data_IF_855649836381
#
_entry.id   IF_855649836381
#
_cell.length_a   1.000
_cell.length_b   1.000
_cell.length_c   1.000
_cell.angle_alpha   90.00
_cell.angle_beta   90.00
_cell.angle_gamma   90.00
#
_symmetry.space_group_name_H-M   'P 1'
#
loop_
_entity.id
_entity.type
_entity.pdbx_description
1 polymer ?
#
# COMPACT_ATOMS: atom_id res chain seq x y z
N UNK A 1 7.01 31.54 27.34
CA UNK A 1 6.01 30.56 27.23
C UNK A 1 6.14 30.12 25.82
N UNK A 2 6.77 29.23 25.29
CA UNK A 2 5.90 28.76 24.01
C UNK A 2 4.58 28.27 24.20
N UNK A 3 4.06 29.01 23.20
CA UNK A 3 2.04 29.04 23.02
C UNK A 3 2.44 27.18 22.45
N UNK A 4 1.84 26.40 23.53
CA UNK A 4 1.12 24.94 22.78
C UNK A 4 0.86 25.42 21.27
N UNK A 5 1.30 24.24 20.64
CA UNK A 5 1.06 23.86 19.39
C UNK A 5 -0.59 24.24 19.35
N UNK A 6 -1.08 24.63 18.44
CA UNK A 6 -2.58 24.87 18.40
C UNK A 6 -3.23 23.04 18.19
N UNK A 7 -3.76 23.12 19.19
CA UNK A 7 -4.06 21.65 19.36
C UNK A 7 -5.12 21.53 18.50
N UNK A 8 -6.22 22.38 17.83
CA UNK A 8 -6.94 22.09 16.96
C UNK A 8 -6.28 22.11 15.64
N UNK A 9 -5.35 22.67 15.12
CA UNK A 9 -4.89 22.67 14.09
C UNK A 9 -3.57 21.24 14.28
N UNK A 10 -3.14 20.83 14.81
CA UNK A 10 -2.86 19.45 15.31
C UNK A 10 -4.11 18.21 15.43
N UNK A 11 -5.16 18.21 15.98
CA UNK A 11 -5.91 17.58 15.43
C UNK A 11 -6.54 17.56 13.86
N UNK A 12 -6.36 18.42 13.49
CA UNK A 12 -7.33 19.19 11.94
C UNK A 12 -5.89 17.99 11.37
N UNK A 13 -4.99 17.47 11.63
CA UNK A 13 -3.56 17.00 10.80
C UNK A 13 -3.76 15.83 10.83
N UNK A 14 -4.33 15.60 12.36
CA UNK A 14 -4.74 13.73 12.91
C UNK A 14 -6.24 13.15 12.09
N UNK A 15 -6.99 14.34 11.41
CA UNK A 15 -8.24 13.70 11.11
C UNK A 15 -8.06 12.84 9.77
N UNK A 16 -8.59 11.45 10.27
CA UNK A 16 -8.53 10.87 9.00
C UNK A 16 -10.43 10.90 8.41
N UNK A 17 -10.11 10.83 7.10
CA UNK A 17 -11.40 10.61 6.22
C UNK A 17 -11.44 9.20 5.82
N UNK A 18 -12.47 8.04 5.77
CA UNK A 18 -12.23 7.47 4.94
C UNK A 18 -12.62 8.00 2.88
N UNK A 19 -11.50 6.55 2.58
CA UNK A 19 -11.64 7.13 0.42
C UNK A 19 -11.12 5.73 0.48
N UNK A 20 -11.73 5.31 -0.57
CA UNK A 20 -11.83 4.09 -1.42
C UNK A 20 -10.73 4.16 -2.18
N UNK A 21 -9.72 3.13 -2.41
CA UNK A 21 -8.54 2.86 -3.22
C UNK A 21 -9.20 2.53 -4.76
N UNK A 22 -10.24 2.55 -5.06
CA UNK A 22 -11.05 2.35 -5.80
C UNK A 22 -11.89 3.56 -6.76
N UNK A 23 -11.88 4.56 -5.91
CA UNK A 23 -12.44 5.83 -5.84
C UNK A 23 -11.10 6.71 -7.18
N UNK A 24 -9.27 6.40 -6.57
CA UNK A 24 -8.66 7.01 -7.30
C UNK A 24 -8.10 6.09 -8.53
N UNK A 25 -8.89 4.83 -9.16
CA UNK A 25 -7.95 3.83 -9.96
C UNK A 25 -8.95 4.41 -11.71
N UNK A 26 -7.68 4.80 -12.22
CA UNK A 26 -8.13 5.27 -13.68
C UNK A 26 -8.70 3.64 -14.03
N UNK A 27 -9.62 4.27 -15.30
CA UNK A 27 -9.87 3.17 -16.22
C UNK A 27 -9.09 2.18 -16.76
N UNK A 28 -8.71 0.48 -17.15
CA UNK A 28 -7.97 0.21 -17.53
C UNK A 28 -7.66 -0.12 -18.96
N UNK A 29 -6.89 0.59 -20.05
CA UNK A 29 -6.82 -0.45 -21.23
C UNK A 29 -7.30 -1.46 -21.40
N UNK A 30 -8.30 -1.71 -22.03
CA UNK A 30 -8.59 -3.37 -22.88
C UNK A 30 -7.86 -4.26 -23.38
N UNK A 31 -6.90 -3.28 -23.92
CA UNK A 31 -6.03 -4.63 -24.68
C UNK A 31 -4.96 -4.87 -23.54
N UNK A 32 -4.45 -3.69 -23.07
CA UNK A 32 -2.87 -4.07 -21.83
C UNK A 32 -4.01 -5.14 -20.86
N UNK A 33 -5.05 -4.66 -20.28
CA UNK A 33 -5.63 -5.83 -19.23
C UNK A 33 -5.55 -7.20 -20.55
N UNK A 34 -6.18 -7.53 -21.38
CA UNK A 34 -6.04 -9.00 -22.31
C UNK A 34 -4.77 -9.28 -21.78
N UNK A 35 -3.60 -8.51 -21.97
CA UNK A 35 -2.09 -9.20 -21.46
C UNK A 35 -2.07 -9.43 -20.05
N UNK A 36 -2.27 -8.93 -19.22
CA UNK A 36 -2.48 -9.32 -18.00
C UNK A 36 -3.55 -9.97 -17.67
N UNK A 37 -4.56 -10.28 -18.13
CA UNK A 37 -5.49 -11.25 -17.38
C UNK A 37 -4.75 -12.82 -18.23
N UNK A 38 -3.97 -12.77 -19.00
CA UNK A 38 -3.07 -13.85 -20.16
C UNK A 38 -2.74 -14.01 -19.27
N UNK A 39 -1.58 -12.87 -18.44
CA UNK A 39 -0.42 -13.60 -17.68
C UNK A 39 -1.04 -14.05 -16.04
N UNK A 40 -2.07 -13.33 -15.58
CA UNK A 40 -2.87 -14.15 -14.65
C UNK A 40 -2.73 -15.88 -14.27
N UNK A 41 -3.85 -15.96 -15.55
CA UNK A 41 -3.98 -17.10 -15.75
C UNK A 41 -2.77 -18.24 -16.31
N UNK A 42 -2.31 -17.69 -16.69
CA UNK A 42 -0.59 -18.85 -16.71
C UNK A 42 0.14 -18.94 -15.57
N UNK A 43 -0.13 -17.73 -14.42
CA UNK A 43 0.41 -17.75 -13.14
C UNK A 43 -0.80 -18.97 -12.29
N UNK A 44 -1.84 -18.89 -12.40
CA UNK A 44 -2.92 -19.81 -11.83
C UNK A 44 -2.51 -20.88 -12.34
N UNK A 45 -2.20 -21.33 -13.48
CA UNK A 45 -2.68 -22.88 -14.38
C UNK A 45 -1.53 -23.69 -13.34
N UNK A 46 -1.96 -25.10 -13.08
CA UNK A 46 -0.90 -26.06 -12.17
C UNK A 46 0.42 -26.27 -13.20
N UNK A 47 1.03 -27.18 -12.52
CA UNK A 47 2.21 -27.09 -13.11
C UNK A 47 3.13 -25.88 -12.99
N UNK A 48 4.17 -26.58 -13.65
CA UNK A 48 5.82 -25.40 -13.43
C UNK A 48 5.27 -24.32 -14.08
N UNK A 49 6.03 -23.55 -13.68
CA UNK A 49 5.88 -21.95 -14.05
C UNK A 49 7.08 -21.11 -14.79
N UNK A 50 6.61 -20.43 -16.12
CA UNK A 50 8.00 -19.71 -16.41
C UNK A 50 7.58 -18.26 -16.21
N UNK A 51 8.35 -18.02 -15.27
CA UNK A 51 7.70 -16.62 -14.64
C UNK A 51 8.28 -15.38 -15.54
N UNK A 52 9.16 -16.07 -16.53
CA UNK A 52 10.18 -14.60 -17.74
C UNK A 52 8.58 -14.52 -18.27
N UNK A 53 8.08 -15.50 -19.00
CA UNK A 53 6.81 -15.37 -19.59
C UNK A 53 5.89 -15.01 -19.51
N UNK A 54 5.66 -14.92 -17.68
CA UNK A 54 3.86 -14.16 -17.24
C UNK A 54 5.10 -12.51 -17.13
N UNK A 55 5.80 -12.25 -16.50
CA UNK A 55 6.59 -11.24 -16.71
C UNK A 55 6.17 -10.30 -18.03
N UNK A 56 6.74 -10.98 -19.02
CA UNK A 56 6.88 -10.35 -20.33
C UNK A 56 5.40 -9.61 -20.53
N UNK A 57 4.04 -10.58 -20.29
CA UNK A 57 3.01 -10.12 -20.41
C UNK A 57 2.67 -8.63 -19.36
N UNK A 58 3.23 -9.14 -18.10
CA UNK A 58 3.11 -8.07 -17.28
C UNK A 58 3.95 -6.08 -17.25
N UNK A 59 4.57 -6.50 -17.76
CA UNK A 59 5.92 -5.38 -18.25
C UNK A 59 4.75 -4.58 -19.32
N UNK A 60 4.98 -5.36 -20.60
CA UNK A 60 4.08 -4.57 -21.77
C UNK A 60 2.54 -3.83 -20.93
N UNK A 61 1.81 -4.91 -20.39
CA UNK A 61 0.87 -3.99 -20.16
C UNK A 61 0.73 -3.08 -18.76
N UNK A 62 1.84 -3.35 -17.67
CA UNK A 62 2.22 -2.04 -16.98
C UNK A 62 2.69 -0.95 -18.09
N UNK A 63 3.69 -1.16 -18.62
CA UNK A 63 3.97 0.23 -19.52
C UNK A 63 2.94 1.25 -20.37
N UNK A 64 1.63 0.20 -20.80
CA UNK A 64 0.11 0.98 -20.85
C UNK A 64 -0.63 1.30 -19.63
N UNK A 65 -0.07 1.40 -18.51
CA UNK A 65 -1.03 1.93 -17.32
C UNK A 65 -1.34 0.84 -16.33
N UNK A 66 -1.16 -0.23 -16.86
CA UNK A 66 -2.30 -1.07 -15.99
C UNK A 66 -1.68 -1.50 -14.50
N UNK A 67 -2.42 -1.07 -13.73
CA UNK A 67 -1.78 -0.91 -12.74
C UNK A 67 -1.70 -2.32 -11.81
N UNK A 68 -2.63 -2.88 -11.63
CA UNK A 68 -2.29 -4.47 -11.44
C UNK A 68 -1.34 -5.39 -12.13
N UNK A 69 -1.23 -4.89 -13.29
CA UNK A 69 0.04 -5.72 -13.60
C UNK A 69 1.63 -5.37 -13.51
N UNK A 70 1.12 -3.96 -12.85
CA UNK A 70 2.39 -2.88 -12.35
C UNK A 70 2.87 -3.79 -10.91
N UNK A 71 2.00 -3.93 -10.17
CA UNK A 71 1.84 -4.69 -8.56
C UNK A 71 2.38 -5.93 -9.17
N UNK A 72 1.94 -7.02 -9.78
CA UNK A 72 2.56 -8.12 -10.05
C UNK A 72 3.60 -8.37 -10.65
N UNK A 73 4.14 -7.37 -11.54
CA UNK A 73 5.28 -7.37 -11.70
C UNK A 73 6.57 -7.27 -10.84
N UNK A 74 6.20 -6.20 -10.38
CA UNK A 74 7.24 -6.03 -9.18
C UNK A 74 7.20 -7.06 -7.92
N UNK A 75 6.07 -7.71 -7.74
CA UNK A 75 6.50 -8.48 -6.86
C UNK A 75 7.36 -9.83 -7.72
N UNK A 76 7.14 -9.94 -8.78
CA UNK A 76 7.74 -11.36 -9.22
C UNK A 76 9.40 -11.12 -9.79
N UNK A 77 9.52 -9.40 -9.88
CA UNK A 77 10.92 -9.20 -10.06
C UNK A 77 11.55 -8.98 -8.84
N UNK A 78 10.84 -8.31 -7.94
CA UNK A 78 11.68 -8.22 -6.01
C UNK A 78 11.21 -9.59 -5.56
N UNK A 79 11.04 -10.59 -5.41
CA UNK A 79 11.61 -12.00 -5.29
C UNK A 79 12.34 -12.79 -5.92
N UNK A 80 12.59 -12.20 -7.16
CA UNK A 80 13.31 -13.24 -8.51
C UNK A 80 13.37 -13.82 -9.08
N UNK A 81 12.05 -14.25 -8.74
CA UNK A 81 10.85 -14.97 -9.48
C UNK A 81 11.12 -15.18 -10.98
N UNK A 82 11.13 -13.37 -11.26
CA UNK A 82 11.58 -12.91 -13.02
C UNK A 82 12.81 -12.23 -13.36
N UNK A 83 13.64 -12.88 -14.38
CA UNK A 83 15.21 -11.86 -14.63
C UNK A 83 14.53 -10.58 -14.92
N UNK A 84 15.04 -9.61 -14.02
CA UNK A 84 15.90 -8.20 -14.25
C UNK A 84 17.25 -8.36 -14.47
N UNK A 85 18.18 -7.29 -15.49
CA UNK A 85 18.92 -6.69 -15.20
C UNK A 85 19.53 -6.28 -13.98
N UNK A 86 18.86 -5.07 -13.17
CA UNK A 86 18.68 -4.77 -12.20
C UNK A 86 17.47 -4.46 -11.61
N UNK A 87 16.73 -5.43 -10.53
CA UNK A 87 15.64 -5.79 -9.94
C UNK A 87 15.11 -4.88 -9.30
N UNK A 88 16.01 -4.26 -8.38
CA UNK A 88 15.79 -3.03 -7.54
C UNK A 88 15.45 -1.72 -8.45
N UNK A 89 15.77 -1.38 -9.43
CA UNK A 89 16.01 -0.55 -9.92
C UNK A 89 14.44 -0.90 -10.75
N UNK A 90 14.27 -1.47 -11.29
CA UNK A 90 12.86 -2.10 -11.97
C UNK A 90 12.00 -2.08 -11.17
N UNK A 91 12.20 -2.20 -10.17
CA UNK A 91 10.61 -2.47 -9.03
C UNK A 91 10.53 -1.00 -8.47
N UNK A 92 11.55 -0.04 -8.40
CA UNK A 92 11.11 1.33 -7.62
C UNK A 92 10.65 2.08 -8.88
N UNK A 93 11.28 1.73 -9.96
CA UNK A 93 10.83 2.42 -11.40
C UNK A 93 9.10 2.28 -11.25
N UNK A 94 8.93 1.03 -11.36
CA UNK A 94 8.00 0.23 -11.52
C UNK A 94 6.37 1.52 -10.16
N UNK A 95 6.95 1.05 -9.34
CA UNK A 95 6.43 1.79 -8.15
C UNK A 95 6.13 3.43 -8.07
N UNK A 96 7.29 3.98 -8.63
CA UNK A 96 7.66 5.20 -9.16
C UNK A 96 6.75 5.98 -10.11
N UNK A 97 6.12 4.85 -10.93
CA UNK A 97 5.19 5.04 -12.60
C UNK A 97 3.58 4.88 -11.55
N UNK A 98 3.19 4.17 -10.60
CA UNK A 98 2.23 3.93 -9.87
C UNK A 98 2.20 5.71 -8.92
N UNK A 99 2.73 6.23 -8.59
CA UNK A 99 2.94 7.19 -7.92
C UNK A 99 2.88 8.13 -8.26
N UNK A 100 3.52 8.52 -9.85
CA UNK A 100 3.20 9.56 -10.83
C UNK A 100 1.39 9.39 -11.60
N UNK A 101 0.98 8.26 -11.10
CA UNK A 101 -0.20 8.30 -11.83
C UNK A 101 -0.93 8.62 -10.38
N UNK A 102 -1.00 8.67 -9.56
CA UNK A 102 -1.62 9.11 -8.03
C UNK A 102 -2.55 7.74 -7.85
N UNK A 103 -1.51 6.31 -8.16
CA UNK A 103 -2.62 5.14 -7.41
C UNK A 103 -1.93 4.81 -5.93
N UNK A 104 -3.17 4.81 -5.24
CA UNK A 104 -2.56 4.47 -3.70
C UNK A 104 -1.47 3.58 -3.46
N UNK A 105 -1.80 2.44 -4.02
CA UNK A 105 -0.51 1.44 -4.02
C UNK A 105 1.09 1.81 -4.56
N UNK A 106 0.99 2.47 -5.04
CA UNK A 106 2.28 2.70 -5.50
C UNK A 106 3.23 3.79 -4.38
N UNK A 107 2.39 4.32 -3.42
CA UNK A 107 2.64 5.20 -2.42
C UNK A 107 3.11 4.06 -1.31
N UNK A 108 1.96 2.98 -1.16
CA UNK A 108 2.04 1.87 -0.15
C UNK A 108 3.60 1.28 -0.65
N UNK A 109 3.67 0.74 -1.60
CA UNK A 109 5.27 0.02 -2.20
C UNK A 109 6.51 0.56 -2.26
N UNK A 110 6.60 2.28 -2.49
CA UNK A 110 7.55 2.69 -1.88
C UNK A 110 7.86 3.16 -0.67
N UNK A 111 6.65 2.97 0.16
CA UNK A 111 6.85 3.31 1.75
C UNK A 111 7.38 1.60 2.30
N UNK A 112 6.89 0.77 1.50
CA UNK A 112 7.49 -0.98 1.98
C UNK A 112 8.87 -0.98 1.50
N UNK A 113 9.36 -0.61 0.55
CA UNK A 113 10.78 -0.33 -0.12
C UNK A 113 11.57 0.41 0.96
N UNK A 114 11.18 2.09 1.55
CA UNK A 114 11.87 2.31 2.48
C UNK A 114 12.16 1.85 3.74
N UNK A 115 11.27 1.47 3.77
CA UNK A 115 11.39 0.12 5.15
C UNK A 115 12.38 -0.86 5.29
N UNK A 116 12.12 -1.54 4.16
CA UNK A 116 13.21 -3.24 3.88
C UNK A 116 14.65 -2.04 3.12
N UNK A 117 15.15 -1.41 2.97
CA UNK A 117 16.08 -0.89 2.15
C UNK A 117 16.21 -1.16 0.60
N UNK A 118 14.99 -2.15 0.20
CA UNK A 118 15.32 -2.23 -1.59
C UNK A 118 14.91 -1.35 -2.59
N UNK A 119 16.03 -1.16 -3.00
CA UNK A 119 16.53 -0.74 -4.22
C UNK A 119 16.46 1.35 -4.01
N UNK A 120 15.88 1.53 -2.42
CA UNK A 120 16.51 2.82 -1.70
C UNK A 120 17.05 2.54 -0.44
N UNK A 121 17.63 3.75 -0.15
CA UNK A 121 18.11 3.70 1.22
C UNK A 121 17.05 3.63 2.26
N UNK A 122 17.19 2.82 3.68
CA UNK A 122 16.78 2.74 4.39
C UNK A 122 16.11 4.12 5.05
N UNK A 123 14.56 4.32 5.55
CA UNK A 123 14.31 5.46 6.02
C UNK A 123 12.97 5.35 6.50
N UNK A 124 13.25 4.71 8.04
CA UNK A 124 11.57 4.58 8.39
C UNK A 124 11.07 5.79 8.36
N UNK A 125 11.08 7.16 8.50
CA UNK A 125 10.58 8.27 8.80
C UNK A 125 9.84 8.95 7.45
N UNK A 126 10.65 8.32 6.31
CA UNK A 126 9.94 8.70 4.94
C UNK A 126 9.19 7.46 4.57
N UNK A 127 9.31 6.35 4.62
CA UNK A 127 8.52 5.10 4.59
C UNK A 127 6.82 5.33 5.16
N UNK A 128 7.12 5.83 6.93
CA UNK A 128 5.52 6.14 7.12
C UNK A 128 5.00 7.30 6.59
N UNK A 129 5.71 8.39 6.30
CA UNK A 129 5.34 9.27 5.33
C UNK A 129 4.51 9.09 4.02
N UNK A 130 5.04 8.19 3.43
CA UNK A 130 4.74 7.19 1.91
C UNK A 130 3.34 6.80 2.31
N UNK A 131 3.46 5.68 3.73
CA UNK A 131 2.29 4.88 3.79
C UNK A 131 1.26 5.83 4.19
N UNK A 132 1.21 6.65 5.11
CA UNK A 132 0.11 7.98 5.43
C UNK A 132 -0.48 8.25 3.99
N UNK A 133 0.37 9.20 3.25
CA UNK A 133 -0.01 9.39 2.25
C UNK A 133 -0.92 8.13 1.17
N UNK A 134 -0.32 6.94 1.22
CA UNK A 134 -1.42 6.00 1.00
C UNK A 134 -2.47 5.39 1.53
N UNK A 135 -2.78 5.79 2.94
CA UNK A 135 -3.91 5.31 3.72
C UNK A 135 -4.78 6.78 3.27
N UNK A 136 -4.66 7.64 3.00
CA UNK A 136 -4.93 9.12 2.26
C UNK A 136 -5.67 9.02 1.61
N UNK A 137 -4.98 8.04 0.44
CA UNK A 137 -5.71 8.12 -0.92
C UNK A 137 -6.35 6.81 -0.67
N UNK A 138 -6.86 5.91 -0.24
CA UNK A 138 -7.34 4.92 0.27
C UNK A 138 -6.75 3.22 -0.16
N UNK A 139 -5.68 3.27 -0.06
CA UNK A 139 -5.30 1.97 0.02
C UNK A 139 -5.65 1.21 0.93
N UNK A 140 -5.92 0.08 1.26
CA UNK A 140 -6.67 -0.69 2.44
C UNK A 140 -5.66 -1.48 3.09
N UNK A 141 -4.69 -1.35 2.47
CA UNK A 141 -3.24 -2.21 3.26
C UNK A 141 -2.14 -1.05 3.60
N UNK A 142 -2.46 0.08 3.56
CA UNK A 142 -1.61 1.53 4.52
C UNK A 142 -2.22 1.97 5.14
N UNK A 143 -4.29 1.73 4.80
CA UNK A 143 -5.00 2.61 5.90
C UNK A 143 -4.89 1.13 7.48
N UNK A 144 -4.80 -0.39 7.24
CA UNK A 144 -4.53 -1.03 7.83
C UNK A 144 -3.16 -0.68 8.86
N UNK A 145 -1.71 -0.47 7.80
CA UNK A 145 -0.58 -0.69 8.16
C UNK A 145 -0.76 0.88 9.08
N UNK A 146 -0.69 2.20 9.05
CA UNK A 146 -1.29 3.34 9.89
C UNK A 146 -2.20 2.95 10.51
N UNK A 147 -3.24 2.65 10.71
CA UNK A 147 -4.58 2.04 12.07
C UNK A 147 -3.30 1.33 12.91
N UNK A 148 -2.55 0.44 12.98
CA UNK A 148 -1.50 -0.75 13.12
C UNK A 148 -0.99 0.27 14.25
N UNK A 149 0.13 1.27 13.51
CA UNK A 149 0.96 2.41 14.22
C UNK A 149 -0.01 3.04 15.27
N UNK A 150 -1.37 3.43 14.91
CA UNK A 150 -1.92 4.33 15.55
C UNK A 150 -3.11 3.78 17.18
N UNK A 151 -2.91 2.35 16.97
CA UNK A 151 -3.74 1.68 17.61
C UNK A 151 -3.31 1.42 19.06
N UNK A 152 -1.90 1.74 19.47
CA UNK A 152 -1.87 1.93 20.93
C UNK A 152 -2.57 2.75 21.22
N UNK A 153 -2.72 2.49 23.04
CA UNK A 153 -3.55 3.61 23.93
C UNK A 153 -3.36 4.96 24.10
N UNK A 154 -1.72 4.88 23.85
CA UNK A 154 -1.23 6.34 24.20
C UNK A 154 -1.09 6.93 22.93
N UNK A 155 -1.57 6.57 21.90
CA UNK A 155 -1.10 7.04 20.24
C UNK A 155 -2.95 8.01 20.10
N UNK A 156 -3.51 6.94 18.88
CA UNK A 156 -4.56 7.30 18.71
C UNK A 156 -6.24 6.10 18.15
N UNK A 157 -6.00 5.20 19.01
CA UNK A 157 -7.02 4.25 18.77
C UNK A 157 -8.48 4.72 18.36
N UNK A 158 -8.87 5.35 18.48
CA UNK A 158 -9.88 5.97 17.67
C UNK A 158 -9.99 6.44 16.33
N UNK A 159 -8.80 6.76 15.56
CA UNK A 159 -8.33 6.95 14.34
C UNK A 159 -8.46 5.56 14.10
N UNK A 160 -7.05 4.69 14.50
CA UNK A 160 -6.69 3.28 14.39
C UNK A 160 -8.16 2.47 13.63
N UNK A 161 -9.11 2.72 15.08
CA UNK A 161 -10.36 1.86 14.61
C UNK A 161 -11.00 2.63 12.95
N UNK A 162 -11.05 3.99 13.25
CA UNK A 162 -12.15 4.10 11.99
C UNK A 162 -11.32 3.92 10.42
N UNK A 163 -9.25 3.53 10.32
CA UNK A 163 -8.95 3.15 9.54
C UNK A 163 -9.32 1.90 9.62
N UNK A 164 -8.83 1.27 10.30
CA UNK A 164 -9.23 -0.43 10.41
C UNK A 164 -10.53 -0.77 9.57
N UNK A 165 -11.69 -0.06 10.23
CA UNK A 165 -12.66 -0.06 9.44
C UNK A 165 -12.98 0.31 7.98
N UNK A 166 -12.28 1.46 7.41
CA UNK A 166 -12.48 1.83 5.81
C UNK A 166 -11.63 1.03 5.09
N UNK A 167 -10.55 0.10 5.89
CA UNK A 167 -9.92 -0.84 5.07
C UNK A 167 -10.78 -2.30 5.22
N UNK A 168 -11.79 -2.61 6.03
CA UNK A 168 -12.50 -3.53 6.36
C UNK A 168 -13.81 -3.36 5.33
N UNK A 169 -14.29 -2.15 4.75
CA UNK A 169 -15.24 -2.31 3.90
C UNK A 169 -14.86 -2.46 2.90
N UNK A 170 -13.78 -2.35 2.21
CA UNK A 170 -12.67 -2.37 1.38
C UNK A 170 -12.81 -3.82 1.29
N UNK A 171 -13.04 -4.76 1.72
CA UNK A 171 -12.40 -6.16 1.73
C UNK A 171 -11.01 -6.58 2.36
N UNK A 172 -10.40 -6.07 3.20
CA UNK A 172 -9.07 -6.00 3.52
C UNK A 172 -9.25 -7.30 5.36
N UNK A 173 -9.30 -8.52 4.69
CA UNK A 173 -9.47 -9.22 5.45
C UNK A 173 -8.48 -8.95 6.92
N UNK A 174 -7.97 -9.27 6.93
CA UNK A 174 -6.72 -8.44 8.58
C UNK A 174 -7.11 -7.33 9.31
N UNK A 175 -7.36 -6.60 8.66
CA UNK A 175 -7.59 -5.27 9.56
C UNK A 175 -9.37 -5.25 9.58
N UNK A 176 -10.42 -6.29 9.00
CA UNK A 176 -11.61 -6.37 9.31
C UNK A 176 -11.42 -7.45 11.26
N UNK A 177 -10.14 -8.27 11.24
CA UNK A 177 -10.23 -9.42 12.32
C UNK A 177 -9.50 -8.54 13.14
N UNK A 178 -8.93 -7.25 13.17
CA UNK A 178 -8.40 -6.49 13.98
C UNK A 178 -9.68 -5.74 15.00
N UNK A 179 -10.36 -4.76 14.31
CA UNK A 179 -11.24 -4.59 14.30
C UNK A 179 -11.99 -4.89 15.05
N UNK A 180 -12.40 -6.30 14.62
CA UNK A 180 -13.51 -7.40 15.28
C UNK A 180 -12.80 -7.61 16.56
N UNK A 181 -11.44 -7.26 16.89
CA UNK A 181 -11.04 -7.94 18.25
C UNK A 181 -10.87 -6.44 19.49
N UNK A 182 -10.64 -5.34 18.51
CA UNK A 182 -10.77 -4.07 19.28
C UNK A 182 -12.13 -4.10 19.44
N UNK A 183 -12.93 -3.78 18.49
CA UNK A 183 -14.60 -3.39 19.06
C UNK A 183 -15.27 -4.97 20.24
N UNK A 184 -14.55 -5.80 20.25
CA UNK A 184 -15.16 -7.13 21.06
C UNK A 184 -14.59 -6.40 22.31
N UNK A 185 -12.88 -5.86 22.43
CA UNK A 185 -12.68 -5.49 23.60
C UNK A 185 -13.31 -4.39 24.45
N UNK A 186 -13.81 -3.67 23.65
CA UNK A 186 -14.98 -2.85 24.07
C UNK A 186 -16.05 -3.02 24.28
N UNK A 187 -16.15 -4.36 24.21
CA UNK A 187 -17.59 -4.96 25.01
C UNK A 187 -18.65 -4.73 23.35
N UNK A 188 -18.61 -4.48 22.54
CA UNK A 188 -19.38 -3.85 21.41
C UNK A 188 -19.48 -5.24 20.69
N UNK A 189 -19.97 -6.48 20.86
CA UNK A 189 -20.17 -7.31 20.22
C UNK A 189 -20.97 -8.27 19.48
N UNK A 190 -21.85 -6.72 19.16
CA UNK A 190 -22.29 -7.10 17.93
C UNK A 190 -22.11 -6.57 16.83
N UNK A 191 -20.87 -5.42 16.93
CA UNK A 191 -19.56 -5.29 15.55
C UNK A 191 -18.57 -5.87 15.52
N UNK A 192 -18.42 -6.71 17.25
CA UNK A 192 -17.31 -7.66 16.67
C UNK A 192 -17.50 -8.71 15.60
N UNK A 193 -19.20 -9.23 16.06
CA UNK A 193 -19.64 -10.27 15.13
C UNK A 193 -19.38 -9.98 13.53
N UNK A 194 -19.99 -8.66 13.32
CA UNK A 194 -19.47 -8.04 12.11
C UNK A 194 -18.55 -7.66 11.55
N UNK A 195 -17.34 -7.28 11.88
CA UNK A 195 -16.15 -7.04 11.46
C UNK A 195 -15.72 -8.63 11.48
N UNK A 196 -15.71 -9.54 11.86
CA UNK A 196 -15.05 -11.07 11.92
C UNK A 196 -16.05 -11.89 11.11
N UNK A 197 -17.48 -11.37 10.44
CA UNK A 197 -18.09 -11.91 9.29
C UNK A 197 -17.50 -10.91 8.20
N UNK A 198 -16.91 -9.68 7.79
CA UNK A 198 -16.20 -9.43 6.77
C UNK A 198 -14.92 -10.30 6.59
N UNK A 199 -14.41 -10.56 7.71
CA UNK A 199 -12.62 -10.88 7.64
C UNK A 199 -13.01 -12.42 7.30
N UNK A 200 -14.54 -12.92 7.80
CA UNK A 200 -14.34 -14.28 7.06
C UNK A 200 -14.35 -14.47 5.45
N UNK A 201 -15.40 -13.85 5.27
CA UNK A 201 -15.88 -12.76 3.51
C UNK A 201 -14.44 -12.47 2.95
N UNK A 202 -13.43 -11.56 3.48
CA UNK A 202 -12.78 -11.37 2.94
C UNK A 202 -11.55 -12.13 2.52
N UNK A 203 -12.24 -13.65 3.25
CA UNK A 203 -10.42 -14.76 3.12
C UNK A 203 -9.86 -14.77 4.35
N UNK A 204 -9.99 -14.32 5.58
CA UNK A 204 -9.07 -14.23 6.83
C UNK A 204 -10.11 -15.17 7.81
N UNK A 205 -8.74 -16.38 7.85
CA UNK A 205 -9.41 -17.73 8.01
C UNK A 205 -9.93 -17.38 9.58
N UNK A 206 -8.75 -16.44 10.39
CA UNK A 206 -9.22 -15.93 11.79
C UNK A 206 -10.24 -15.35 12.12
N UNK A 207 -11.47 -14.57 11.44
CA UNK A 207 -12.42 -14.28 11.45
C UNK A 207 -13.47 -15.56 11.47
N UNK A 208 -13.45 -16.26 10.57
CA UNK A 208 -14.11 -17.90 10.65
C UNK A 208 -14.10 -18.55 11.87
N UNK A 209 -12.94 -18.24 12.56
CA UNK A 209 -12.76 -19.46 13.85
C UNK A 209 -12.85 -18.64 15.13
N UNK A 210 -12.95 -17.01 14.56
CA UNK A 210 -13.54 -16.28 15.97
C UNK A 210 -15.19 -16.38 15.91
N UNK A 211 -15.95 -16.57 14.83
CA UNK A 211 -17.11 -16.74 15.04
C UNK A 211 -17.82 -17.78 15.10
N UNK A 212 -17.44 -19.46 15.12
CA UNK A 212 -17.30 -20.54 15.15
C UNK A 212 -17.16 -20.50 16.82
N UNK A 213 -16.16 -20.16 17.25
CA UNK A 213 -15.71 -20.25 18.87
C UNK A 213 -16.91 -19.34 19.39
N UNK A 214 -17.81 -18.54 18.79
CA UNK A 214 -18.36 -17.57 19.28
C UNK A 214 -20.00 -18.37 19.47
N UNK A 215 -20.14 -19.24 18.37
CA UNK A 215 -22.02 -19.98 18.41
C UNK A 215 -21.44 -21.13 19.21
N UNK A 216 -19.99 -21.76 19.34
CA UNK A 216 -20.03 -23.05 20.08
C UNK A 216 -19.84 -23.14 21.61
N UNK A 217 -19.95 -21.65 21.91
CA UNK A 217 -20.21 -21.24 23.65
C UNK A 217 -21.64 -21.52 24.34
N UNK A 218 -21.30 -22.16 25.47
CA UNK A 218 -22.24 -22.48 26.52
C UNK A 218 -22.61 -21.05 27.40
N UNK A 219 -23.72 -20.32 27.73
CA UNK A 219 -23.34 -19.36 28.42
C UNK A 219 -23.25 -19.52 30.28
N UNK A 220 -22.57 -20.87 29.94
CA UNK A 220 -22.24 -20.62 31.78
C UNK A 220 -21.08 -20.85 32.56
N UNK A 221 -19.67 -20.85 31.18
CA UNK A 221 -18.43 -21.14 31.33
C UNK A 221 -17.78 -19.07 31.49
N UNK A 222 -17.59 -19.07 32.58
CA UNK A 222 -16.36 -17.11 32.85
C UNK A 222 -15.68 -16.87 32.25
N UNK A 223 -15.13 -17.26 31.07
CA UNK A 223 -14.12 -17.17 29.89
C UNK A 223 -14.69 -17.09 28.24
N UNK A 224 -15.73 -15.44 28.39
CA UNK A 224 -15.72 -14.85 26.94
C UNK A 224 -16.81 -15.90 25.93
N UNK A 225 -18.03 -15.25 25.86
CA UNK A 225 -18.53 -14.88 24.76
C UNK A 225 -20.12 -14.38 24.88
N UNK A 226 -19.67 -12.60 24.27
CA UNK A 226 -20.78 -12.29 24.62
C UNK A 226 -21.66 -11.34 23.62
N UNK A 227 -21.30 -12.20 22.05
CA UNK A 227 -22.26 -11.71 20.76
C UNK A 227 -23.50 -11.44 21.11
N UNK A 228 -24.26 -12.03 22.00
CA UNK A 228 -25.78 -11.74 22.33
C UNK A 228 -26.48 -12.97 21.39
N UNK A 229 -25.78 -13.79 21.42
CA UNK A 229 -26.57 -15.16 20.68
C UNK A 229 -26.31 -16.45 21.42
N UNK A 230 -27.46 -17.43 21.89
CA UNK A 230 -27.62 -18.31 22.41
C UNK A 230 -26.61 -19.42 21.54
N UNK A 231 -25.74 -20.24 21.95
CA UNK A 231 -25.48 -21.68 20.87
C UNK A 231 -26.20 -21.79 20.13
N UNK A 232 -25.25 -22.38 19.26
CA UNK A 232 -25.53 -22.59 17.64
C UNK A 232 -24.93 -23.51 17.24
N UNK A 233 -25.32 -24.85 17.46
CA UNK A 233 -24.17 -25.38 16.81
C UNK A 233 -24.20 -25.43 15.34
N UNK A 234 -24.98 -25.19 14.67
CA UNK A 234 -25.10 -25.53 12.64
C UNK A 234 -24.34 -24.19 12.16
N UNK A 235 -24.44 -22.65 12.98
CA UNK A 235 -23.88 -21.90 12.33
C UNK A 235 -21.92 -22.19 12.60
N UNK A 236 -21.85 -22.94 14.32
CA UNK A 236 -20.30 -23.15 14.66
C UNK A 236 -19.78 -24.07 13.50
N UNK A 237 -21.01 -24.53 13.14
CA UNK A 237 -20.64 -26.07 12.35
C UNK A 237 -20.23 -25.39 10.51
N UNK A 238 -20.61 -24.24 10.40
CA UNK A 238 -20.79 -23.67 8.70
C UNK A 238 -19.58 -22.28 9.22
N UNK A 239 -19.07 -22.45 9.97
CA UNK A 239 -17.63 -21.05 10.13
C UNK A 239 -16.69 -21.92 9.95
N UNK A 240 -16.66 -23.63 10.98
CA UNK A 240 -15.89 -24.13 10.40
C UNK A 240 -15.54 -24.57 8.98
N UNK A 241 -16.23 -24.89 8.38
CA UNK A 241 -16.53 -25.34 7.10
C UNK A 241 -16.01 -24.24 6.61
N UNK A 242 -16.03 -23.18 6.43
CA UNK A 242 -15.67 -21.65 5.92
C UNK A 242 -13.70 -21.44 5.83
N UNK A 243 -13.69 -21.90 7.38
CA UNK A 243 -11.84 -21.87 7.73
C UNK A 243 -11.98 -22.37 7.04
N UNK A 244 -11.97 -24.07 6.71
CA UNK A 244 -11.79 -24.98 6.52
C UNK A 244 -11.67 -24.77 4.71
N UNK A 245 -12.19 -24.37 4.45
CA UNK A 245 -12.08 -23.52 2.97
C UNK A 245 -11.23 -22.88 2.64
N UNK A 246 -11.15 -21.57 3.38
CA UNK A 246 -10.28 -20.67 3.05
C UNK A 246 -8.72 -21.30 3.58
N UNK A 247 -8.41 -22.41 4.13
CA UNK A 247 -7.09 -22.85 4.21
C UNK A 247 -6.63 -23.54 3.25
N UNK A 248 -7.68 -24.75 2.90
CA UNK A 248 -7.43 -25.05 1.76
C UNK A 248 -7.08 -24.83 0.64
N UNK A 249 -7.84 -23.22 0.15
CA UNK A 249 -7.30 -22.38 -1.32
C UNK A 249 -6.45 -21.43 -1.11
N UNK A 250 -6.04 -21.31 0.43
CA UNK A 250 -4.80 -19.96 0.93
C UNK A 250 -4.12 -19.55 -0.14
N UNK A 251 -2.99 -20.07 -1.04
CA UNK A 251 -2.63 -20.08 -2.32
C UNK A 251 -3.04 -19.52 -3.45
N UNK A 252 -4.32 -19.29 -3.52
CA UNK A 252 -5.30 -19.08 -4.99
C UNK A 252 -5.78 -17.82 -3.79
N UNK A 253 -5.94 -17.09 -2.86
CA UNK A 253 -6.06 -15.67 -2.08
C UNK A 253 -8.54 -16.06 -2.37
N UNK A 254 -8.66 -17.09 -1.51
CA UNK A 254 -10.14 -17.59 -1.73
C UNK A 254 -11.06 -16.35 -1.17
N UNK A 255 -12.23 -15.69 -1.54
CA UNK A 255 -13.20 -14.88 -0.82
C UNK A 255 -14.57 -15.72 -1.04
N UNK A 256 -15.02 -15.50 0.38
CA UNK A 256 -15.88 -15.92 0.47
C UNK A 256 -17.31 -15.13 0.37
N UNK A 257 -17.52 -14.42 -1.01
CA UNK A 257 -18.54 -13.07 -1.39
C UNK A 257 -20.15 -13.44 -0.54
N UNK A 258 -20.36 -15.03 -1.08
CA UNK A 258 -21.84 -15.44 -0.53
C UNK A 258 -22.04 -15.80 1.10
N UNK A 259 -20.98 -15.41 2.17
CA UNK A 259 -21.10 -15.77 3.50
C UNK A 259 -22.53 -15.11 3.59
N UNK A 260 -23.54 -14.45 3.29
CA UNK A 260 -24.49 -14.20 4.45
C UNK A 260 -25.68 -14.62 3.58
N UNK A 261 -25.13 -15.40 2.10
CA UNK A 261 -25.74 -16.66 2.02
C UNK A 261 -25.96 -17.95 2.64
N UNK A 262 -24.65 -18.01 3.48
CA UNK A 262 -24.50 -19.27 3.74
C UNK A 262 -24.80 -19.46 5.29
N UNK A 263 -24.33 -18.46 6.15
CA UNK A 263 -24.69 -18.13 7.26
C UNK A 263 -24.60 -16.88 7.88
N UNK A 264 -25.96 -16.40 7.44
CA UNK A 264 -26.15 -14.17 7.74
C UNK A 264 -26.13 -14.31 9.17
N UNK A 265 -25.34 -13.41 10.17
CA UNK A 265 -25.51 -13.08 11.38
C UNK A 265 -27.22 -12.96 11.71
N UNK A 266 -26.67 -13.37 13.40
CA UNK A 266 -28.19 -13.27 13.79
C UNK A 266 -29.05 -11.99 14.08
N UNK A 267 -30.28 -11.67 13.83
CA UNK A 267 -31.21 -12.26 14.10
C UNK A 267 -31.66 -13.19 13.01
N UNK A 268 -31.10 -13.21 11.74
CA UNK A 268 -31.44 -14.12 10.49
C UNK A 268 -31.59 -15.32 11.04
N UNK A 269 -32.21 -16.06 10.20
CA UNK A 269 -32.51 -17.59 10.49
C UNK A 269 -31.30 -18.34 9.15
N UNK A 270 -30.54 -19.26 9.61
CA UNK A 270 -30.11 -19.94 8.22
C UNK A 270 -30.65 -20.36 7.29
N UNK A 271 -30.70 -20.38 6.42
CA UNK A 271 -31.15 -20.65 5.13
C UNK A 271 -30.66 -21.82 4.65
N UNK A 272 -31.25 -23.00 3.61
CA UNK A 272 -30.90 -23.75 2.68
C UNK A 272 -29.55 -23.15 2.48
N UNK A 273 -28.24 -24.43 2.27
CA UNK A 273 -27.27 -24.30 1.90
C UNK A 273 -26.55 -26.18 1.61
N UNK A 274 -26.56 -25.68 0.73
CA UNK A 274 -26.19 -26.87 -0.51
C UNK A 274 -24.66 -27.47 -0.04
N UNK A 275 -23.71 -27.12 1.02
CA UNK A 275 -22.23 -27.24 1.46
C UNK A 275 -21.16 -26.23 0.48
N UNK A 276 -21.85 -25.93 -0.60
CA UNK A 276 -20.57 -25.88 -1.64
C UNK A 276 -20.32 -23.98 -1.60
N UNK A 277 -19.30 -23.39 -1.90
CA UNK A 277 -18.65 -21.96 -2.38
C UNK A 277 -18.92 -21.68 -3.29
N UNK A 278 -19.31 -19.84 -3.94
CA UNK A 278 -19.99 -19.52 -5.12
C UNK A 278 -18.02 -19.31 -5.76
N UNK A 279 -17.05 -19.15 -4.69
CA UNK A 279 -15.80 -19.06 -5.52
C UNK A 279 -15.55 -20.49 -6.18
N UNK A 280 -15.63 -21.51 -5.89
CA UNK A 280 -15.98 -23.11 -5.58
C UNK A 280 -16.18 -23.34 -7.59
N UNK A 281 -17.80 -22.72 -7.81
CA UNK A 281 -18.35 -22.76 -8.80
C UNK A 281 -17.56 -21.67 -9.68
N UNK A 282 -17.40 -20.45 -9.49
CA UNK A 282 -16.84 -19.67 -10.26
C UNK A 282 -15.04 -20.14 -11.11
N UNK A 283 -14.63 -20.92 -9.95
CA UNK A 283 -13.65 -21.67 -10.32
C UNK A 283 -13.28 -23.00 -11.55
N UNK A 284 -14.75 -23.47 -11.30
CA UNK A 284 -15.26 -24.37 -12.37
C UNK A 284 -15.79 -23.96 -13.30
N UNK A 285 -16.20 -22.91 -13.00
CA UNK A 285 -16.99 -22.19 -14.99
C UNK A 285 -15.56 -21.44 -15.56
N UNK A 286 -14.88 -20.95 -14.62
CA UNK A 286 -14.13 -20.31 -15.62
C UNK A 286 -13.55 -20.69 -16.63
N UNK A 287 -13.66 -19.60 -17.70
CA UNK A 287 -13.72 -20.04 -19.42
C UNK A 287 -11.60 -19.52 -19.39
N UNK A 288 -10.68 -20.15 -20.09
CA UNK A 288 -9.36 -19.79 -20.07
C UNK A 288 -9.17 -18.34 -21.10
N UNK A 289 -8.80 -17.21 -21.04
CA UNK A 289 -8.97 -16.15 -21.56
C UNK A 289 -7.84 -16.40 -22.92
N UNK A 290 -8.73 -15.54 -24.01
CA UNK A 290 -7.92 -15.98 -25.39
C UNK A 290 -6.63 -15.49 -25.29
N UNK A 291 -5.67 -16.01 -25.40
CA UNK A 291 -4.22 -15.85 -26.02
C UNK A 291 -3.67 -14.47 -26.62
N UNK A 292 -3.17 -13.11 -26.40
CA UNK A 292 -3.32 -12.06 -27.23
C UNK A 292 -2.25 -12.83 -28.26
N UNK A 293 -2.70 -12.06 -29.05
CA UNK A 293 -1.78 -12.10 -30.63
C UNK A 293 -0.33 -11.85 -30.73
N UNK A 294 0.18 -12.70 -31.42
CA UNK A 294 1.50 -12.33 -31.62
C UNK A 294 2.05 -10.15 -32.38
N UNK A 295 0.76 -10.26 -32.97
CA UNK A 295 0.74 -8.67 -33.84
C UNK A 295 0.07 -7.86 -32.65
N UNK A 296 -0.42 -8.17 -31.79
CA UNK A 296 -1.12 -7.40 -30.61
C UNK A 296 0.30 -6.99 -29.88
N UNK A 297 1.39 -8.24 -29.46
CA UNK A 297 2.47 -8.19 -28.89
C UNK A 297 3.55 -7.26 -28.77
N UNK A 298 3.50 -7.23 -30.51
CA UNK A 298 4.43 -6.48 -31.33
C UNK A 298 4.11 -5.33 -31.40
N UNK A 299 2.99 -4.85 -31.27
CA UNK A 299 2.28 -3.45 -31.62
C UNK A 299 2.59 -2.28 -30.20
N UNK A 300 1.66 -3.37 -29.50
CA UNK A 300 2.05 -3.32 -27.83
C UNK A 300 3.61 -2.64 -27.68
N UNK A 301 4.18 -3.11 -27.74
CA UNK A 301 5.71 -3.44 -27.44
C UNK A 301 6.52 -2.10 -28.00
N UNK A 302 6.31 -2.01 -29.39
CA UNK A 302 7.31 -1.07 -30.07
C UNK A 302 6.42 0.50 -29.82
N UNK A 303 4.70 0.53 -29.29
CA UNK A 303 4.64 1.68 -28.96
C UNK A 303 5.36 2.47 -28.18
N UNK A 304 5.88 1.50 -27.17
CA UNK A 304 7.09 1.60 -25.78
C UNK A 304 8.16 1.41 -26.00
N UNK A 305 8.73 1.31 -26.89
CA UNK A 305 10.08 0.78 -27.19
C UNK A 305 10.58 -0.43 -26.06
N UNK A 306 9.58 -1.48 -26.35
CA UNK A 306 10.18 -2.60 -25.86
C UNK A 306 10.52 -3.77 -26.43
N UNK A 307 11.17 -4.79 -26.10
CA UNK A 307 11.26 -5.59 -26.69
C UNK A 307 10.03 -6.68 -26.69
N UNK A 308 9.90 -7.25 -28.05
CA UNK A 308 8.29 -8.32 -27.63
C UNK A 308 8.82 -9.55 -26.62
N UNK A 309 9.31 -10.35 -26.67
CA UNK A 309 9.95 -11.26 -26.40
C UNK A 309 10.17 -11.38 -24.91
N UNK A 310 10.52 -10.50 -24.14
CA UNK A 310 10.86 -10.12 -22.51
C UNK A 310 10.11 -8.68 -21.96
N UNK A 311 9.56 -8.31 -22.87
CA UNK A 311 8.78 -6.90 -22.28
C UNK A 311 10.06 -5.74 -21.65
N UNK A 312 10.98 -5.80 -21.60
CA UNK A 312 12.15 -5.30 -21.35
C UNK A 312 12.43 -3.78 -22.22
N UNK A 313 12.88 -2.83 -21.50
CA UNK A 313 13.36 -1.52 -22.68
C UNK A 313 14.32 -2.04 -23.45
N UNK A 314 14.22 -1.65 -25.05
CA UNK A 314 15.39 -1.56 -25.65
C UNK A 314 16.16 -0.96 -25.37
N UNK A 315 17.47 -1.06 -25.61
CA UNK A 315 18.38 -0.15 -25.52
C UNK A 315 18.21 0.90 -26.92
N UNK A 316 18.65 2.27 -26.10
CA UNK A 316 18.70 3.34 -27.51
C UNK A 316 19.51 3.30 -28.07
N UNK A 317 19.65 2.31 -29.38
CA UNK A 317 20.35 3.15 -30.42
C UNK A 317 21.47 3.57 -30.72
N UNK A 318 22.51 3.61 -30.64
CA UNK A 318 23.69 4.92 -30.79
C UNK A 318 23.85 5.47 -32.13
N UNK A 319 22.98 5.07 -33.24
CA UNK A 319 22.64 5.78 -34.29
C UNK A 319 21.94 6.79 -34.37
N UNK A 320 20.84 7.19 -33.43
CA UNK A 320 20.31 8.26 -33.39
C UNK A 320 20.83 9.56 -32.84
N UNK A 321 22.00 9.42 -32.09
CA UNK A 321 23.23 10.30 -31.38
C UNK A 321 23.67 11.51 -32.21
N UNK A 322 23.43 11.21 -33.92
CA UNK A 322 23.47 11.98 -34.66
C UNK A 322 22.95 12.70 -36.03
N UNK A 323 21.33 12.37 -35.69
CA UNK A 323 20.15 13.06 -36.73
C UNK A 323 19.31 13.80 -35.63
N UNK A 324 19.32 13.80 -34.42
CA UNK A 324 18.82 15.31 -33.75
C UNK A 324 19.52 16.24 -33.27
N UNK A 325 20.33 16.57 -33.72
CA UNK A 325 20.69 17.88 -33.55
C UNK A 325 19.44 19.26 -33.47
N UNK A 326 18.84 19.14 -33.21
CA UNK A 326 18.12 20.19 -32.47
C UNK A 326 17.43 19.87 -31.29
N UNK A 327 17.71 20.62 -30.09
CA UNK A 327 18.01 20.57 -28.71
C UNK A 327 16.06 20.68 -28.59
N UNK A 328 15.77 19.58 -27.90
CA UNK A 328 14.33 19.31 -27.37
C UNK A 328 14.65 19.26 -25.88
N UNK A 329 14.54 20.88 -24.99
CA UNK A 329 14.61 20.79 -23.58
C UNK A 329 15.12 19.83 -22.62
N UNK A 330 15.98 18.91 -22.58
CA UNK A 330 16.03 18.35 -21.20
C UNK A 330 15.14 19.10 -19.90
N UNK A 331 14.71 18.29 -18.99
CA UNK A 331 14.10 18.92 -17.83
C UNK A 331 15.56 19.43 -17.47
N UNK A 332 15.71 21.03 -17.15
CA UNK A 332 16.56 21.49 -17.18
C UNK A 332 17.23 21.04 -15.74
N UNK A 333 18.03 20.42 -14.95
CA UNK A 333 18.31 19.94 -13.63
C UNK A 333 18.71 20.99 -13.27
N UNK A 334 18.30 21.75 -12.42
CA UNK A 334 18.83 22.97 -11.16
C UNK A 334 20.25 22.63 -10.98
N UNK A 335 21.17 23.30 -10.84
CA UNK A 335 22.72 23.31 -11.14
C UNK A 335 22.49 23.04 -9.23
N UNK A 336 23.60 21.95 -9.31
CA UNK A 336 23.80 21.95 -7.54
C UNK A 336 24.71 22.94 -7.03
N UNK A 337 23.67 23.48 -5.98
CA UNK A 337 23.78 25.11 -5.52
C UNK A 337 22.98 25.60 -5.40
N UNK A 338 21.77 25.21 -6.23
CA UNK A 338 20.69 25.98 -6.37
C UNK A 338 19.94 26.16 -4.77
N UNK A 339 19.50 27.04 -4.61
CA UNK A 339 18.77 27.44 -3.06
C UNK A 339 17.46 27.85 -3.76
N UNK A 340 16.50 27.27 -2.65
CA UNK A 340 15.33 26.97 -2.18
C UNK A 340 15.14 27.20 -0.96
N UNK A 341 14.10 28.36 -0.48
CA UNK A 341 13.55 28.87 1.11
C UNK A 341 12.38 27.66 1.39
N UNK A 342 13.10 27.63 2.81
CA UNK A 342 11.57 27.14 3.71
C UNK A 342 10.15 27.84 3.50
N UNK A 343 9.23 26.59 2.89
CA UNK A 343 7.44 27.10 2.63
C UNK A 343 7.53 27.04 0.83
N UNK A 344 8.64 26.98 0.58
CA UNK A 344 8.61 27.08 -1.16
C UNK A 344 8.46 25.58 -1.19
N UNK A 345 7.67 24.83 -2.30
CA UNK A 345 7.98 23.85 -3.28
C UNK A 345 9.27 23.78 -3.49
N UNK A 346 9.64 22.56 -3.42
CA UNK A 346 10.91 21.85 -4.20
C UNK A 346 11.05 21.96 -5.35
N UNK A 347 12.75 23.13 -5.94
CA UNK A 347 12.09 22.91 -7.40
C UNK A 347 12.82 21.97 -7.97
N UNK A 348 13.18 20.57 -7.35
CA UNK A 348 14.09 19.73 -7.89
C UNK A 348 14.02 18.14 -7.10
N UNK A 349 14.15 17.58 -7.49
CA UNK A 349 14.27 16.60 -7.41
C UNK A 349 15.81 16.43 -6.56
N UNK A 350 16.24 16.16 -5.30
CA UNK A 350 17.36 15.95 -5.45
C UNK A 350 17.87 15.93 -3.74
N UNK A 351 19.08 15.76 -3.19
CA UNK A 351 19.49 15.78 -1.63
C UNK A 351 19.90 17.15 -1.56
N UNK A 352 19.35 18.00 -0.94
CA UNK A 352 19.39 19.29 -0.56
C UNK A 352 20.07 19.42 0.58
N UNK A 353 21.01 20.23 0.99
CA UNK A 353 21.81 20.74 2.36
C UNK A 353 20.74 21.76 3.10
N UNK A 354 20.79 21.98 4.53
CA UNK A 354 20.41 23.07 5.20
C UNK A 354 21.50 23.98 5.11
N UNK A 355 21.40 25.32 5.16
CA UNK A 355 22.44 26.36 5.24
C UNK A 355 21.31 27.73 6.36
N UNK A 356 21.38 27.70 7.61
CA UNK A 356 21.32 28.54 8.43
C UNK A 356 21.27 30.01 8.75
N UNK A 357 22.96 30.21 7.92
CA UNK A 357 23.22 31.77 8.12
C UNK A 357 24.30 31.51 6.90
N UNK A 358 24.39 32.73 6.33
CA UNK A 358 26.03 33.01 5.57
C UNK A 358 26.75 32.55 5.76
N UNK A 359 27.20 31.42 5.40
CA UNK A 359 28.50 30.79 5.54
C UNK A 359 28.38 29.46 6.38
N UNK A 360 27.14 29.28 6.94
CA UNK A 360 26.90 28.14 8.03
C UNK A 360 26.15 27.10 7.65
N UNK A 361 26.65 26.43 6.64
CA UNK A 361 26.00 25.13 6.19
C UNK A 361 26.16 23.40 7.27
N UNK A 362 24.82 23.72 7.69
CA UNK A 362 24.49 22.29 8.57
C UNK A 362 25.22 20.76 8.16
N UNK A 363 25.79 19.94 8.77
CA UNK A 363 25.70 18.89 8.27
C UNK A 363 24.47 18.12 7.96
N UNK A 364 23.18 18.55 8.11
CA UNK A 364 21.54 18.02 7.90
C UNK A 364 21.72 17.90 6.59
N UNK A 365 21.80 16.65 5.81
CA UNK A 365 21.28 16.71 4.40
C UNK A 365 19.91 15.86 4.31
N UNK A 366 18.67 16.26 3.59
CA UNK A 366 17.44 15.59 3.38
C UNK A 366 16.78 15.66 2.02
N UNK A 367 16.90 14.66 1.42
CA UNK A 367 15.93 14.14 0.16
C UNK A 367 14.60 14.96 -0.29
N UNK A 368 14.46 15.77 -1.07
CA UNK A 368 13.14 16.38 -1.60
C UNK A 368 12.59 16.17 -3.02
N UNK A 369 11.66 15.79 -2.93
CA UNK A 369 10.50 15.40 -4.53
C UNK A 369 10.35 17.03 -4.95
N UNK A 370 10.31 16.95 -6.37
CA UNK A 370 10.14 18.57 -6.88
C UNK A 370 8.51 18.44 -6.35
N UNK A 371 8.37 19.33 -6.08
CA UNK A 371 6.97 20.06 -5.49
C UNK A 371 6.70 20.09 -4.20
N UNK A 372 8.02 19.28 -3.13
CA UNK A 372 7.33 19.44 -2.25
C UNK A 372 7.61 20.17 -1.65
N UNK A 373 6.86 20.79 -0.16
CA UNK A 373 7.07 22.06 0.65
C UNK A 373 8.27 21.91 1.48
N UNK A 374 9.33 22.59 1.06
CA UNK A 374 11.01 22.59 2.08
C UNK A 374 10.19 23.24 3.34
N UNK A 375 11.05 22.34 4.34
CA UNK A 375 10.08 22.52 6.10
C UNK A 375 10.64 23.67 6.47
N UNK A 376 10.44 23.99 7.28
CA UNK A 376 11.13 24.64 8.71
C UNK A 376 12.11 24.03 9.33
N UNK A 377 12.66 24.74 9.96
CA UNK A 377 13.92 23.77 11.30
C UNK A 377 13.95 24.16 12.45
N UNK A 378 13.94 23.29 13.14
CA UNK A 378 13.62 23.49 14.76
C UNK A 378 15.23 23.29 15.76
N UNK A 379 15.74 24.85 15.79
CA UNK A 379 17.15 24.70 16.14
C UNK A 379 17.02 24.60 17.80
N UNK A 380 18.14 23.67 18.22
CA UNK A 380 18.03 23.75 19.37
C UNK A 380 18.82 24.99 19.78
N UNK A 381 18.90 25.81 21.02
CA UNK A 381 19.47 26.55 22.17
C UNK A 381 19.69 26.08 23.12
N UNK A 382 20.62 25.32 23.11
CA UNK A 382 21.38 24.91 25.10
C UNK A 382 21.75 26.01 25.67
N UNK A 383 21.15 26.00 26.94
CA UNK A 383 21.52 27.25 28.35
C UNK A 383 23.02 26.65 28.48
N UNK A 384 23.52 28.14 28.85
CA UNK A 384 25.02 27.95 29.45
C UNK A 384 25.26 27.13 30.21
N UNK A 385 24.34 26.40 30.90
CA UNK A 385 24.16 25.42 32.03
C UNK A 385 23.52 24.36 32.08
N UNK A 386 24.15 22.82 31.42
CA UNK A 386 22.86 22.40 31.35
C UNK A 386 21.45 21.71 31.99
N UNK A 387 22.15 21.47 33.00
CA UNK A 387 20.93 21.25 34.34
C UNK A 387 20.10 22.66 34.23
N UNK A 388 19.94 23.54 33.99
CA UNK A 388 19.06 24.17 33.47
C UNK A 388 17.69 23.91 32.04
N UNK A 389 18.27 23.76 31.72
CA UNK A 389 17.16 22.98 30.62
C UNK A 389 16.81 21.43 30.93
N UNK A 390 17.38 20.62 31.53
CA UNK A 390 16.60 19.63 32.08
C UNK A 390 15.53 20.40 32.96
N UNK A 391 15.24 21.57 33.38
CA UNK A 391 14.27 21.73 34.71
C UNK A 391 13.32 22.77 34.11
N UNK A 392 14.16 23.28 32.98
CA UNK A 392 13.08 24.41 32.38
C UNK A 392 12.45 24.07 30.82
N UNK A 393 13.26 22.38 30.55
CA UNK A 393 12.81 22.61 28.97
C UNK A 393 14.23 22.78 27.95
N UNK A 394 14.57 21.96 27.35
CA UNK A 394 15.79 22.61 26.44
C UNK A 394 15.05 23.77 25.00
N UNK A 395 15.18 24.90 24.82
CA UNK A 395 14.66 26.25 24.34
C UNK A 395 15.11 25.87 22.65
N UNK A 396 13.58 25.44 22.18
CA UNK A 396 13.66 24.96 20.70
C UNK A 396 13.13 26.67 20.42
N UNK A 397 13.49 26.87 18.76
CA UNK A 397 12.99 28.07 18.08
C UNK A 397 13.09 27.43 16.90
N UNK A 398 11.96 27.38 15.56
CA UNK A 398 11.74 26.98 14.78
C UNK A 398 12.46 28.68 13.65
N UNK A 399 13.11 28.44 12.70
CA UNK A 399 13.94 29.43 11.92
C UNK A 399 13.59 29.18 10.70
N UNK A 400 13.83 30.28 9.86
CA UNK A 400 13.61 29.94 8.58
C UNK A 400 15.42 29.60 7.77
N UNK A 401 15.03 29.13 7.11
CA UNK A 401 16.37 28.28 6.50
C UNK A 401 16.58 28.28 4.98
N UNK A 402 17.68 28.46 4.35
CA UNK A 402 17.82 27.90 3.08
C UNK A 402 18.18 26.74 3.00
N UNK A 403 17.10 25.92 2.04
CA UNK A 403 17.97 24.72 1.23
C UNK A 403 18.73 24.66 0.44
N UNK A 404 19.89 24.36 0.50
CA UNK A 404 21.23 24.07 -0.85
C UNK A 404 21.34 22.73 -1.53
N UNK A 405 20.21 22.73 -2.88
CA UNK A 405 20.72 20.75 -3.39
C UNK A 405 22.10 21.13 -3.77
N UNK A 406 22.63 19.96 -3.06
CA UNK A 406 23.86 19.19 -3.02
C UNK A 406 24.31 17.80 -3.70
N UNK A 407 23.17 17.38 -4.12
CA UNK A 407 22.71 15.86 -5.49
C UNK A 407 21.65 15.62 -5.42
N UNK A 408 22.11 15.23 -6.58
CA UNK A 408 20.61 14.76 -7.26
C UNK A 408 20.27 13.15 -6.47
N UNK A 409 19.05 12.40 -6.57
CA UNK A 409 18.45 11.37 -5.61
C UNK A 409 18.47 9.57 -6.85
N UNK A 410 19.48 9.74 -8.11
CA UNK A 410 20.08 9.20 -8.98
C UNK A 410 21.16 8.68 -8.57
N UNK A 411 21.74 9.54 -7.84
CA UNK A 411 23.47 9.53 -7.24
C UNK A 411 23.95 9.70 -6.01
N UNK A 412 22.96 10.17 -5.31
CA UNK A 412 23.43 9.49 -3.36
C UNK A 412 22.56 8.60 -2.97
#
# INVERSE_FOLDING_TARGET
MASLPDMSAVRANLAFTCVHEADHLPPLDPEADQLFQYGRYLQKKEGPKNFNDIARYYRIAAAHRHYKANNNLQSLVSQGLADSPDAPKETIDLAAQLVNQGIPSGYYDIGHYLELGYGLKQDEEMALRYMRKAADLGSPDAQYYVGQKLAPIDNAPAIARQMWQCAADQGHGTAAFKLGIDVKTDKLYSEAAKAFQQAAAAGETQGAFALQLEFSWEREDTHLSDIGVAKDPERSRRYKLIGDFIDRNAGRNPKVADIDKIVPLPPAKLPPWDGTFQWEKDQAAAVPPQKPSDELIERLSKAKHLDPATGLPLAKSEQVAQTETEPTPQPTRLPLGTIARTGESCPQDGVWCVSLAKDVVADAKRSFLKGMELPMLTVYQPRKFAWMDDWLGVRRQTVQATWKLVGYLDEA
#
